data_IF_074622520048
#
_entry.id   IF_074622520048
#
_cell.length_a   1.000
_cell.length_b   1.000
_cell.length_c   1.000
_cell.angle_alpha   90.00
_cell.angle_beta   90.00
_cell.angle_gamma   90.00
#
_symmetry.space_group_name_H-M   'P 1'
#
loop_
_entity.id
_entity.type
_entity.pdbx_description
1 polymer ?
#
# COMPACT_ATOMS: atom_id res chain seq x y z
N UNK A 1 26.73 19.19 21.78
CA UNK A 1 26.33 19.28 23.10
C UNK A 1 25.74 20.22 23.88
N UNK A 2 26.61 21.69 23.52
CA UNK A 2 26.13 23.37 23.90
C UNK A 2 24.63 23.25 23.73
N UNK A 3 23.94 22.93 22.32
CA UNK A 3 22.89 23.18 21.80
C UNK A 3 21.84 22.71 22.91
N UNK A 4 22.27 21.47 22.61
CA UNK A 4 21.25 20.01 23.73
C UNK A 4 20.94 20.24 25.01
N UNK A 5 22.28 20.66 25.76
CA UNK A 5 21.90 21.30 27.05
C UNK A 5 21.36 22.54 27.50
N UNK A 6 21.60 23.74 26.83
CA UNK A 6 20.33 24.68 26.77
C UNK A 6 18.60 24.23 26.14
N UNK A 7 18.78 23.48 25.56
CA UNK A 7 17.47 22.74 25.73
C UNK A 7 16.69 22.34 27.15
N UNK A 8 17.76 21.27 27.66
CA UNK A 8 17.52 20.51 28.69
C UNK A 8 17.11 21.31 29.95
N UNK A 9 18.14 22.48 29.92
CA UNK A 9 17.76 23.97 31.41
C UNK A 9 16.73 24.29 31.00
N UNK A 10 16.24 25.03 29.65
CA UNK A 10 15.22 25.69 29.22
C UNK A 10 13.77 24.59 29.38
N UNK A 11 14.09 22.63 29.64
CA UNK A 11 13.20 22.32 30.11
C UNK A 11 12.64 22.15 31.42
N UNK A 12 13.89 22.33 31.95
CA UNK A 12 13.82 22.25 33.51
C UNK A 12 13.35 23.35 33.81
N UNK A 13 12.97 24.92 33.04
CA UNK A 13 12.78 26.30 33.93
C UNK A 13 10.83 25.96 33.52
N UNK A 14 10.34 25.15 33.31
CA UNK A 14 8.78 24.88 32.98
C UNK A 14 8.48 24.39 34.04
N UNK A 15 7.27 25.20 34.50
CA UNK A 15 6.87 24.99 35.80
C UNK A 15 5.84 23.30 36.01
N UNK A 16 5.67 23.17 34.53
CA UNK A 16 5.16 21.75 34.59
C UNK A 16 5.90 20.88 33.18
N UNK A 17 5.78 19.65 33.07
CA UNK A 17 6.18 18.37 32.19
C UNK A 17 4.75 18.92 31.11
N UNK A 18 5.22 18.77 29.67
CA UNK A 18 4.50 19.04 28.84
C UNK A 18 4.34 17.60 28.03
N UNK A 19 3.06 17.52 27.11
CA UNK A 19 2.95 16.67 26.61
C UNK A 19 4.07 15.65 25.71
N UNK A 20 4.69 16.33 25.47
CA UNK A 20 5.99 16.51 24.71
C UNK A 20 7.35 16.10 25.20
N UNK A 21 7.64 16.08 26.56
CA UNK A 21 9.06 15.60 27.37
C UNK A 21 8.49 15.11 28.40
N UNK A 22 9.56 14.46 28.83
CA UNK A 22 9.23 13.87 30.67
C UNK A 22 10.43 13.56 31.27
N UNK A 23 10.41 13.91 32.49
CA UNK A 23 11.41 13.59 33.27
C UNK A 23 11.30 12.44 34.09
N UNK A 24 12.69 11.95 34.23
CA UNK A 24 12.67 10.39 35.34
C UNK A 24 14.60 10.64 35.99
N UNK A 25 14.31 10.23 37.18
CA UNK A 25 15.95 9.98 37.68
C UNK A 25 16.34 8.77 37.23
N UNK A 26 16.31 7.57 37.71
CA UNK A 26 16.95 6.14 37.07
C UNK A 26 15.50 5.46 36.70
N UNK A 27 14.52 5.82 36.43
CA UNK A 27 13.56 4.63 35.34
C UNK A 27 14.06 4.27 34.79
N UNK A 28 13.60 2.54 34.40
CA UNK A 28 13.97 1.89 33.54
C UNK A 28 12.79 0.64 33.46
N UNK A 29 12.17 0.83 32.20
CA UNK A 29 10.67 -0.05 32.18
C UNK A 29 10.92 -0.04 30.63
N UNK A 30 11.35 -1.64 29.90
CA UNK A 30 11.61 -1.43 28.30
C UNK A 30 10.65 -1.52 27.65
N UNK A 31 9.93 -2.04 27.96
CA UNK A 31 7.92 -1.88 27.17
C UNK A 31 8.05 -1.03 27.14
N UNK A 32 7.25 -0.17 28.56
CA UNK A 32 7.24 1.08 28.73
C UNK A 32 7.81 2.38 27.99
N UNK A 33 8.79 1.96 27.90
CA UNK A 33 9.97 3.24 27.02
C UNK A 33 9.80 3.10 25.82
N UNK A 34 9.30 2.03 25.07
CA UNK A 34 8.64 2.19 23.42
C UNK A 34 7.38 2.73 23.45
N UNK A 35 6.47 2.43 24.38
CA UNK A 35 5.26 3.25 24.45
C UNK A 35 5.70 4.73 24.97
N UNK A 36 6.33 5.15 25.89
CA UNK A 36 6.48 6.84 26.04
C UNK A 36 7.50 7.09 24.42
N UNK A 37 7.55 6.43 23.60
CA UNK A 37 8.04 6.86 22.28
C UNK A 37 7.29 6.90 21.33
N UNK A 38 6.28 6.07 21.10
CA UNK A 38 5.44 6.19 20.33
C UNK A 38 4.40 7.59 20.74
N UNK A 39 4.21 7.85 22.64
CA UNK A 39 3.43 8.94 22.93
C UNK A 39 3.85 9.94 22.89
N UNK A 40 5.49 10.43 23.11
CA UNK A 40 5.85 11.87 22.41
C UNK A 40 6.00 12.13 21.52
N UNK A 41 6.98 10.90 20.66
CA UNK A 41 6.45 11.07 19.59
C UNK A 41 5.13 11.95 18.96
N UNK A 42 3.54 11.10 18.58
CA UNK A 42 3.12 11.92 18.60
C UNK A 42 2.05 13.28 19.44
N UNK A 43 2.05 13.52 20.55
CA UNK A 43 2.48 14.25 21.62
C UNK A 43 3.03 15.52 20.45
N UNK A 44 4.22 15.38 20.35
CA UNK A 44 5.32 16.58 19.67
C UNK A 44 4.73 16.88 18.08
N UNK A 45 4.14 16.31 17.31
CA UNK A 45 3.53 16.28 16.34
C UNK A 45 1.77 17.24 16.64
N UNK A 46 1.34 16.56 17.77
CA UNK A 46 0.10 17.18 18.06
C UNK A 46 -0.03 18.58 18.68
N UNK A 47 1.35 19.32 18.68
CA UNK A 47 1.71 20.18 19.20
C UNK A 47 2.10 21.01 18.44
N UNK A 48 2.39 20.39 17.42
CA UNK A 48 3.17 21.23 16.35
C UNK A 48 5.13 21.53 16.31
N UNK A 49 5.50 20.63 17.81
CA UNK A 49 7.05 20.44 18.07
C UNK A 49 7.78 19.79 17.05
N UNK A 50 8.56 20.04 16.42
CA UNK A 50 9.75 18.93 15.75
C UNK A 50 10.29 18.02 16.55
N UNK A 51 10.13 18.01 17.95
CA UNK A 51 11.02 17.23 18.19
C UNK A 51 10.55 16.72 20.24
N UNK A 52 10.31 15.43 20.42
CA UNK A 52 10.07 14.91 22.14
C UNK A 52 11.51 14.71 22.80
N UNK A 53 11.49 14.59 23.87
CA UNK A 53 12.50 14.38 24.34
C UNK A 53 12.20 13.30 25.85
N UNK A 54 12.62 12.48 26.10
CA UNK A 54 12.64 11.38 27.32
C UNK A 54 13.97 12.28 28.36
N UNK A 55 14.23 12.38 29.73
CA UNK A 55 15.52 12.91 30.19
C UNK A 55 15.72 12.16 31.32
N UNK A 56 16.82 11.31 31.57
CA UNK A 56 17.34 10.87 33.10
C UNK A 56 18.43 11.83 33.86
N UNK A 57 17.93 11.88 34.53
CA UNK A 57 18.78 12.82 35.54
C UNK A 57 18.24 13.91 35.76
N UNK A 58 16.69 14.01 35.82
CA UNK A 58 16.21 15.28 36.34
C UNK A 58 15.23 14.43 36.90
N UNK A 59 15.26 15.22 38.62
CA UNK A 59 13.87 15.25 39.29
C UNK A 59 12.52 15.41 38.54
N UNK A 60 11.39 14.02 38.58
CA UNK A 60 9.90 14.62 37.68
C UNK A 60 9.05 15.41 38.71
N UNK A 61 9.25 16.13 39.87
CA UNK A 61 8.81 16.94 40.71
C UNK A 61 9.28 18.02 40.81
N UNK A 62 10.40 18.05 41.09
CA UNK A 62 11.47 19.27 41.34
C UNK A 62 11.86 20.55 39.77
N UNK A 63 11.97 19.53 39.14
CA UNK A 63 12.66 19.63 38.14
C UNK A 63 14.16 19.81 38.08
N UNK A 64 14.60 19.76 39.46
CA UNK A 64 16.15 19.63 39.32
C UNK A 64 16.73 18.88 38.83
N UNK A 65 18.18 18.89 38.36
CA UNK A 65 19.21 18.24 37.79
C UNK A 65 20.05 16.94 39.02
N UNK A 66 19.62 15.90 38.97
CA UNK A 66 20.00 15.12 40.42
C UNK A 66 21.17 13.84 39.59
N UNK A 67 21.11 14.00 38.72
CA UNK A 67 21.89 12.87 37.95
C UNK A 67 21.36 11.52 37.44
N UNK A 68 22.30 10.77 36.82
CA UNK A 68 21.33 9.16 36.36
C UNK A 68 22.42 8.47 36.44
N UNK A 69 22.30 6.51 36.87
CA UNK A 69 22.54 5.49 36.62
C UNK A 69 22.50 4.70 35.11
N UNK A 70 21.22 5.41 34.66
CA UNK A 70 20.33 4.89 33.66
C UNK A 70 21.93 4.33 33.05
N UNK A 71 21.74 2.98 31.97
CA UNK A 71 22.57 3.05 30.86
C UNK A 71 21.75 2.41 29.46
N UNK A 72 21.77 3.41 28.57
CA UNK A 72 21.04 3.36 27.55
C UNK A 72 22.12 1.88 26.38
N UNK A 73 22.89 1.55 27.06
CA UNK A 73 23.45 0.59 25.72
C UNK A 73 23.81 -0.95 26.65
N UNK A 74 22.57 -1.01 27.83
CA UNK A 74 22.26 -2.55 27.77
C UNK A 74 21.43 -3.19 27.10
N UNK A 75 21.47 -4.58 27.14
CA UNK A 75 20.53 -5.71 26.39
C UNK A 75 18.95 -5.89 27.31
N UNK A 76 17.95 -6.38 26.44
CA UNK A 76 17.27 -6.51 26.53
C UNK A 76 16.73 -7.65 25.75
N UNK A 77 16.29 -8.93 26.11
CA UNK A 77 16.07 -9.92 24.94
C UNK A 77 16.65 -10.42 24.75
N UNK A 78 18.16 -10.77 24.84
CA UNK A 78 19.49 -10.95 24.23
C UNK A 78 19.74 -10.09 22.78
N UNK A 79 19.25 -8.88 23.04
CA UNK A 79 19.62 -7.97 21.87
C UNK A 79 19.91 -6.75 22.48
N UNK A 80 20.76 -5.69 21.64
CA UNK A 80 21.08 -4.26 21.99
C UNK A 80 19.63 -3.60 22.56
N UNK A 81 19.32 -2.75 23.56
CA UNK A 81 18.11 -2.52 23.61
C UNK A 81 17.54 -1.46 22.52
N UNK A 82 18.22 -1.02 22.39
CA UNK A 82 18.22 0.05 21.21
C UNK A 82 17.45 -0.33 19.70
N UNK A 83 17.85 -1.71 19.28
CA UNK A 83 17.26 -2.43 18.40
C UNK A 83 15.98 -3.13 18.08
N UNK A 84 15.91 -3.92 19.81
CA UNK A 84 14.68 -4.20 20.38
C UNK A 84 13.43 -2.58 20.08
N UNK A 85 13.90 -1.40 20.55
CA UNK A 85 12.79 -0.46 20.66
C UNK A 85 12.54 0.00 19.15
N UNK A 86 13.78 0.18 18.04
CA UNK A 86 13.65 0.26 17.08
C UNK A 86 12.52 -0.67 15.88
N UNK A 87 12.85 -1.99 16.14
CA UNK A 87 12.19 -3.47 15.61
C UNK A 87 10.50 -3.09 15.83
N UNK A 88 10.39 -2.72 16.77
CA UNK A 88 8.42 -2.20 17.53
C UNK A 88 7.71 -0.94 17.35
N UNK A 89 8.94 -0.24 16.59
CA UNK A 89 8.00 1.13 16.33
C UNK A 89 7.89 1.17 15.46
N UNK A 90 6.45 1.33 14.46
CA UNK A 90 5.79 1.37 13.09
C UNK A 90 5.30 3.13 13.39
N UNK A 91 5.54 3.71 12.37
CA UNK A 91 6.71 3.53 11.28
C UNK A 91 8.03 3.48 11.93
N UNK A 92 9.06 2.98 11.20
CA UNK A 92 10.62 3.19 11.89
C UNK A 92 10.81 4.69 12.13
N UNK A 93 11.40 5.61 13.23
CA UNK A 93 11.87 6.28 13.39
C UNK A 93 13.32 7.26 13.81
N UNK A 94 13.73 7.34 13.26
CA UNK A 94 15.41 7.87 13.96
C UNK A 94 15.07 8.29 15.14
N UNK A 95 15.20 7.70 16.61
CA UNK A 95 15.38 8.13 18.17
C UNK A 95 16.64 7.72 18.10
N UNK A 96 17.18 9.12 19.19
CA UNK A 96 19.06 9.00 19.53
C UNK A 96 18.97 9.44 21.11
N UNK A 97 19.93 8.27 21.85
CA UNK A 97 20.21 8.35 23.04
C UNK A 97 21.57 9.42 23.12
N UNK A 98 21.79 10.81 23.77
CA UNK A 98 22.53 11.64 24.10
C UNK A 98 22.86 11.55 25.73
N UNK A 99 24.35 11.47 25.57
CA UNK A 99 24.35 11.72 27.12
C UNK A 99 25.11 13.24 26.98
N UNK A 100 24.99 13.63 28.34
CA UNK A 100 25.27 15.41 28.42
C UNK A 100 25.90 15.34 29.97
N UNK A 101 26.60 15.56 30.26
CA UNK A 101 27.11 16.51 31.59
C UNK A 101 27.02 17.43 32.18
N UNK A 102 25.60 17.65 32.95
CA UNK A 102 25.32 19.02 33.20
C UNK A 102 25.61 19.43 34.89
N UNK A 103 26.39 20.69 35.51
CA UNK A 103 26.51 21.18 36.57
C UNK A 103 27.10 19.92 37.30
N UNK A 104 28.09 18.66 36.65
CA UNK A 104 28.94 17.60 37.03
C UNK A 104 28.28 16.48 37.08
N UNK A 105 27.17 16.09 36.72
CA UNK A 105 25.93 15.53 36.98
C UNK A 105 26.00 14.77 35.06
N UNK A 106 25.47 13.69 35.77
CA UNK A 106 25.44 12.72 34.49
C UNK A 106 24.01 13.02 33.83
N UNK A 107 23.40 13.28 32.86
CA UNK A 107 22.13 13.05 32.36
C UNK A 107 22.13 12.41 30.71
N UNK A 108 21.10 11.57 30.73
CA UNK A 108 20.58 10.98 29.33
C UNK A 108 19.50 11.76 28.84
N UNK A 109 19.67 11.59 27.52
CA UNK A 109 18.39 12.74 26.85
C UNK A 109 18.06 11.21 25.63
N UNK A 110 17.28 11.25 25.42
CA UNK A 110 16.38 10.35 24.37
C UNK A 110 15.53 11.35 23.65
N UNK A 111 16.63 11.58 22.52
CA UNK A 111 15.87 13.09 21.16
C UNK A 111 14.76 11.95 20.43
N UNK A 112 13.60 12.36 20.21
CA UNK A 112 12.74 11.58 19.66
C UNK A 112 11.69 12.76 18.76
N UNK A 113 12.19 12.30 17.60
CA UNK A 113 11.88 13.27 16.29
C UNK A 113 9.92 12.79 16.40
N UNK A 114 9.10 13.89 16.14
CA UNK A 114 7.93 14.21 16.29
C UNK A 114 7.27 12.99 14.91
N UNK A 115 5.93 12.80 15.20
CA UNK A 115 5.45 11.35 14.25
C UNK A 115 5.31 12.75 12.62
N UNK A 116 5.24 11.78 11.77
CA UNK A 116 4.99 12.09 10.24
C UNK A 116 3.81 11.27 9.82
N UNK A 117 3.20 12.02 8.63
CA UNK A 117 2.42 11.03 7.91
C UNK A 117 1.63 9.82 8.64
N UNK A 118 2.07 9.47 9.21
CA UNK A 118 0.79 9.11 10.32
C UNK A 118 1.03 8.85 11.76
N UNK A 119 0.71 8.40 12.86
CA UNK A 119 1.03 8.44 14.02
C UNK A 119 2.17 7.26 14.30
N UNK A 120 3.15 7.49 14.87
CA UNK A 120 4.02 6.43 15.81
C UNK A 120 3.57 5.59 16.67
N UNK A 121 3.31 3.79 16.79
CA UNK A 121 3.13 2.81 17.19
C UNK A 121 4.29 1.86 17.45
N UNK A 122 3.97 1.66 18.84
CA UNK A 122 4.88 0.26 19.57
C UNK A 122 4.17 -0.52 19.89
N UNK A 123 4.64 -1.77 19.49
CA UNK A 123 3.57 -2.84 18.90
C UNK A 123 2.30 -2.82 19.07
N UNK A 124 2.73 -2.53 17.41
CA UNK A 124 0.74 -2.03 17.07
C UNK A 124 -0.30 -1.11 17.74
N UNK A 125 0.30 -0.86 18.78
CA UNK A 125 -0.49 0.22 19.45
C UNK A 125 -0.17 1.06 19.60
N UNK A 126 -0.92 2.59 19.24
CA UNK A 126 -0.62 3.95 19.30
C UNK A 126 -0.32 4.71 20.36
N UNK A 127 0.30 5.74 21.09
CA UNK A 127 -0.06 6.09 22.36
C UNK A 127 0.60 7.73 22.25
N UNK A 128 -0.52 8.66 23.15
CA UNK A 128 -0.36 9.85 23.25
C UNK A 128 0.13 10.08 24.64
N UNK A 129 0.15 11.26 24.94
CA UNK A 129 0.37 11.82 26.71
C UNK A 129 -1.14 12.77 26.57
N UNK A 130 -1.69 12.60 27.67
CA UNK A 130 -2.59 13.44 28.39
C UNK A 130 -2.37 14.07 29.61
N UNK A 131 -1.42 15.05 29.15
CA UNK A 131 -1.00 15.77 30.61
C UNK A 131 0.31 15.35 31.07
N UNK A 132 0.62 14.57 32.45
CA UNK A 132 1.65 13.85 32.33
C UNK A 132 1.37 12.21 32.31
N UNK A 133 0.20 11.43 32.06
CA UNK A 133 -0.03 10.82 31.31
C UNK A 133 0.11 9.99 30.24
N UNK A 134 0.56 8.64 30.39
CA UNK A 134 0.29 8.15 29.19
C UNK A 134 -0.61 7.15 28.80
N UNK A 135 -1.55 7.21 27.37
CA UNK A 135 -2.19 7.12 26.99
C UNK A 135 -2.25 5.96 25.82
N UNK A 136 -3.47 4.73 25.64
CA UNK A 136 -3.49 4.53 24.47
C UNK A 136 -4.68 5.65 23.35
N UNK A 137 -4.31 5.89 22.58
CA UNK A 137 -4.06 6.83 21.47
C UNK A 137 -6.49 6.41 21.36
N UNK A 138 -6.15 5.12 20.91
CA UNK A 138 -7.66 4.40 20.34
C UNK A 138 -9.08 4.93 21.91
N UNK A 139 -8.63 5.24 22.93
CA UNK A 139 -8.82 5.55 23.88
C UNK A 139 -9.64 6.95 23.59
N UNK A 140 -8.60 8.08 22.97
CA UNK A 140 -9.09 9.22 23.08
C UNK A 140 -9.46 9.43 21.39
N UNK A 141 -10.54 9.10 21.00
CA UNK A 141 -10.82 9.29 19.60
C UNK A 141 -11.24 10.68 18.45
N UNK A 142 -10.84 11.35 19.52
CA UNK A 142 -10.80 13.05 18.88
C UNK A 142 -9.60 13.24 18.92
N UNK A 143 -8.43 13.00 19.86
CA UNK A 143 -7.62 13.36 20.00
C UNK A 143 -6.75 12.56 18.72
N UNK A 144 -7.23 11.11 18.36
CA UNK A 144 -6.31 10.49 17.17
C UNK A 144 -6.84 11.16 15.85
N UNK A 145 -8.30 11.60 15.74
CA UNK A 145 -8.60 12.44 14.65
C UNK A 145 -8.14 13.50 14.24
N UNK A 146 -7.92 14.20 15.62
CA UNK A 146 -6.82 15.74 15.34
C UNK A 146 -5.53 15.19 14.63
N UNK A 147 -4.98 14.51 15.41
CA UNK A 147 -3.77 14.12 15.60
C UNK A 147 -3.75 13.50 13.40
N UNK A 148 -4.14 12.77 13.40
CA UNK A 148 -3.94 12.20 11.85
C UNK A 148 -4.58 13.80 10.50
N UNK A 149 -5.49 14.27 11.04
CA UNK A 149 -5.64 15.49 10.25
C UNK A 149 -4.20 16.68 10.36
N UNK A 150 -3.51 16.47 11.53
CA UNK A 150 -2.41 17.37 11.45
C UNK A 150 -1.02 16.98 10.81
N UNK A 151 -1.22 15.58 10.66
CA UNK A 151 -0.31 15.08 9.93
C UNK A 151 -0.58 14.41 8.48
N UNK A 152 -1.67 14.49 8.22
CA UNK A 152 -2.23 14.69 6.90
C UNK A 152 -1.84 15.95 6.36
N UNK A 153 -1.94 17.21 7.04
CA UNK A 153 -1.66 18.42 6.77
C UNK A 153 0.16 18.61 5.96
N UNK A 154 1.13 18.01 6.71
CA UNK A 154 2.22 17.36 6.82
C UNK A 154 2.90 16.21 5.49
N UNK A 155 1.84 15.17 4.85
CA UNK A 155 1.93 14.80 4.13
C UNK A 155 2.15 15.55 2.66
N UNK A 156 3.43 15.52 2.17
CA UNK A 156 3.75 16.10 0.55
C UNK A 156 2.74 15.52 0.34
N UNK A 157 1.65 16.29 -0.62
CA UNK A 157 0.87 15.74 -2.10
C UNK A 157 1.34 16.30 -3.17
N UNK A 158 1.08 15.90 -4.51
CA UNK A 158 0.96 16.45 -5.43
C UNK A 158 0.43 17.91 -5.91
N UNK A 159 -0.66 18.00 -4.90
CA UNK A 159 -1.21 19.58 -4.55
C UNK A 159 -0.38 20.43 -3.68
N UNK A 160 0.31 19.64 -2.53
CA UNK A 160 1.01 20.92 -1.70
C UNK A 160 2.65 20.97 -2.82
N UNK A 161 2.87 20.20 -2.50
CA UNK A 161 3.95 20.06 -3.89
C UNK A 161 5.02 20.89 -4.70
N UNK A 162 5.75 22.04 -4.42
CA UNK A 162 5.62 23.26 -5.84
C UNK A 162 6.73 22.14 -6.64
N UNK A 163 5.95 22.37 -8.19
CA UNK A 163 7.04 21.78 -9.70
C UNK A 163 8.27 22.29 -9.28
N UNK A 164 8.79 21.40 -10.06
CA UNK A 164 10.76 21.56 -10.30
C UNK A 164 10.62 22.46 -11.05
N UNK A 165 9.98 22.78 -12.53
CA UNK A 165 9.20 23.66 -13.51
C UNK A 165 8.35 24.73 -13.28
N UNK A 166 8.59 25.72 -13.38
CA UNK A 166 7.83 26.89 -12.83
C UNK A 166 6.81 27.33 -14.60
N UNK A 167 7.46 27.42 -15.56
CA UNK A 167 7.30 27.69 -16.98
C UNK A 167 6.75 27.17 -17.52
N UNK A 168 5.04 26.75 -17.10
CA UNK A 168 4.27 25.17 -17.59
C UNK A 168 3.39 25.80 -18.79
N UNK A 169 3.21 25.31 -19.70
CA UNK A 169 2.10 25.04 -20.60
C UNK A 169 0.87 24.09 -20.74
N UNK A 170 -0.12 24.13 -21.33
CA UNK A 170 -1.71 23.71 -21.01
C UNK A 170 -2.25 23.16 -22.36
N UNK A 171 -1.58 23.49 -23.54
CA UNK A 171 -2.05 23.70 -24.54
C UNK A 171 -2.68 21.93 -25.25
N UNK A 172 -2.34 20.79 -24.58
CA UNK A 172 -2.71 19.16 -24.87
C UNK A 172 -3.55 19.01 -23.31
N UNK A 173 -3.73 19.32 -22.14
CA UNK A 173 -4.73 19.85 -21.20
C UNK A 173 -5.86 19.85 -21.88
N UNK A 174 -5.86 21.49 -22.56
CA UNK A 174 -7.00 22.16 -22.89
C UNK A 174 -7.56 21.02 -24.25
N UNK A 175 -7.00 20.67 -25.12
CA UNK A 175 -7.59 19.94 -26.14
C UNK A 175 -8.12 18.68 -25.73
N UNK A 176 -7.20 17.94 -24.67
CA UNK A 176 -7.97 16.44 -24.38
C UNK A 176 -9.35 16.98 -23.56
N UNK A 177 -9.39 17.78 -22.95
CA UNK A 177 -10.79 17.69 -21.98
C UNK A 177 -11.47 18.19 -23.14
N UNK A 178 -11.67 19.31 -24.16
CA UNK A 178 -11.64 19.76 -25.65
C UNK A 178 -12.65 18.32 -26.37
N UNK A 179 -11.77 17.19 -26.48
CA UNK A 179 -11.88 16.14 -27.10
C UNK A 179 -13.20 14.95 -26.41
N UNK A 180 -13.07 15.51 -25.16
CA UNK A 180 -14.35 15.02 -24.39
C UNK A 180 -15.65 15.53 -24.23
N UNK A 181 -15.62 17.18 -25.15
CA UNK A 181 -16.58 17.54 -24.87
C UNK A 181 -16.54 19.13 -23.54
N UNK A 182 -15.52 18.35 -22.85
CA UNK A 182 -15.51 19.80 -21.99
C UNK A 182 -15.00 20.84 -22.48
N UNK A 183 -15.23 22.05 -21.70
CA UNK A 183 -14.54 23.23 -21.77
C UNK A 183 -14.00 23.73 -20.63
N UNK A 184 -12.64 24.02 -20.52
CA UNK A 184 -11.69 24.45 -20.13
C UNK A 184 -11.89 26.20 -20.14
N UNK A 185 -12.03 26.71 -19.12
CA UNK A 185 -11.92 28.48 -19.18
C UNK A 185 -10.31 29.26 -18.62
N UNK A 186 -9.82 29.12 -19.85
CA UNK A 186 -8.16 30.08 -19.41
C UNK A 186 -8.21 30.74 -18.21
N UNK A 187 -9.24 31.51 -18.00
CA UNK A 187 -8.83 32.87 -16.44
C UNK A 187 -8.61 31.96 -15.43
N UNK A 188 -9.63 30.09 -15.23
CA UNK A 188 -10.29 29.75 -13.86
C UNK A 188 -9.20 28.28 -13.66
N UNK A 189 -9.27 27.66 -14.96
CA UNK A 189 -8.83 26.28 -15.00
C UNK A 189 -7.49 25.63 -13.72
N UNK A 190 -6.83 26.69 -13.43
CA UNK A 190 -5.82 26.31 -12.79
C UNK A 190 -6.20 26.49 -11.20
N UNK A 191 -7.39 27.10 -11.21
CA UNK A 191 -8.08 27.17 -9.58
C UNK A 191 -8.71 25.47 -9.33
N UNK A 192 -9.74 25.93 -10.30
CA UNK A 192 -10.47 24.75 -10.57
C UNK A 192 -9.82 23.28 -10.48
N UNK A 193 -9.39 23.56 -11.22
CA UNK A 193 -8.07 21.82 -11.22
C UNK A 193 -7.15 22.16 -10.11
N UNK A 194 -6.92 22.66 -9.57
CA UNK A 194 -6.07 23.13 -8.10
C UNK A 194 -4.56 22.81 -8.45
N UNK A 195 -3.97 23.65 -9.63
CA UNK A 195 -2.72 23.74 -10.06
C UNK A 195 -1.67 24.73 -9.42
N UNK A 196 -1.87 25.05 -8.29
CA UNK A 196 -1.33 25.81 -7.90
C UNK A 196 -1.04 25.81 -6.28
N UNK A 197 -0.13 25.89 -5.62
CA UNK A 197 0.18 25.60 -4.04
C UNK A 197 0.00 26.64 -3.41
N UNK A 198 -0.25 27.00 -2.04
CA UNK A 198 -0.66 28.05 -1.27
C UNK A 198 0.16 28.98 -1.53
N UNK A 199 0.98 29.20 -2.02
CA UNK A 199 2.32 30.34 -1.97
C UNK A 199 1.44 30.87 -3.56
N UNK A 200 1.00 30.37 -4.39
CA UNK A 200 0.73 30.50 -5.69
C UNK A 200 1.81 29.77 -6.69
N UNK A 201 2.31 29.14 -6.09
CA UNK A 201 3.47 28.56 -7.19
C UNK A 201 2.80 27.36 -8.02
N UNK A 202 2.70 26.70 -8.93
CA UNK A 202 2.72 25.67 -9.52
C UNK A 202 2.90 24.22 -9.33
N UNK A 203 2.15 23.27 -8.69
CA UNK A 203 2.64 22.06 -8.15
C UNK A 203 2.80 21.23 -8.68
N UNK A 204 3.10 20.25 -8.21
CA UNK A 204 3.66 18.77 -9.00
C UNK A 204 2.76 18.33 -9.92
N UNK A 205 1.17 18.49 -9.75
CA UNK A 205 0.29 17.91 -10.71
C UNK A 205 -0.13 19.25 -11.84
N UNK A 206 0.31 20.29 -11.48
CA UNK A 206 0.36 21.10 -12.51
C UNK A 206 1.32 20.64 -13.62
N UNK A 207 2.63 20.59 -12.92
CA UNK A 207 3.87 19.07 -13.69
C UNK A 207 3.24 18.38 -14.59
N UNK A 208 2.72 17.46 -13.80
CA UNK A 208 2.16 15.86 -14.34
C UNK A 208 1.15 16.20 -15.65
N UNK A 209 0.58 17.45 -15.56
CA UNK A 209 -0.37 18.05 -16.32
C UNK A 209 -0.37 18.60 -17.36
N UNK A 210 0.79 19.26 -17.76
CA UNK A 210 1.69 20.22 -18.52
C UNK A 210 2.12 19.79 -19.93
N UNK A 211 2.19 20.73 -20.64
CA UNK A 211 2.82 19.88 -22.10
C UNK A 211 4.20 19.55 -22.16
N UNK A 212 5.17 19.20 -21.29
CA UNK A 212 5.90 19.08 -20.83
C UNK A 212 6.24 18.72 -19.44
N UNK A 213 6.00 17.62 -19.25
CA UNK A 213 5.76 17.26 -17.86
C UNK A 213 7.75 16.73 -17.18
N UNK A 214 8.09 16.08 -17.99
CA UNK A 214 9.75 15.88 -17.78
C UNK A 214 9.58 14.72 -17.12
N UNK A 215 8.45 13.59 -17.17
CA UNK A 215 8.34 12.70 -16.37
C UNK A 215 7.62 11.93 -16.92
N UNK A 216 8.42 10.51 -17.78
CA UNK A 216 8.37 9.47 -18.32
C UNK A 216 8.02 8.20 -17.62
N UNK A 217 7.28 7.35 -18.69
CA UNK A 217 6.73 6.45 -17.98
C UNK A 217 7.36 5.38 -19.09
N UNK A 218 8.26 4.41 -18.44
CA UNK A 218 8.76 3.39 -18.66
C UNK A 218 8.34 2.21 -18.69
N UNK A 219 8.44 1.32 -19.90
CA UNK A 219 8.19 -0.31 -20.33
C UNK A 219 9.33 -0.52 -20.53
N UNK A 220 9.84 -1.65 -19.65
CA UNK A 220 10.97 -2.25 -20.23
C UNK A 220 11.29 -3.39 -20.45
N UNK A 221 10.71 -4.24 -21.62
CA UNK A 221 10.89 -5.60 -21.52
C UNK A 221 12.15 -6.63 -21.79
N UNK A 222 11.71 -7.54 -21.26
CA UNK A 222 12.86 -8.50 -21.07
C UNK A 222 12.72 -9.78 -21.49
N UNK A 223 13.94 -10.78 -22.00
CA UNK A 223 13.38 -11.80 -23.26
C UNK A 223 13.21 -13.11 -22.23
N UNK A 224 13.17 -13.42 -20.83
CA UNK A 224 12.97 -14.34 -19.63
C UNK A 224 11.97 -13.93 -19.02
N UNK A 225 11.86 -14.65 -17.76
CA UNK A 225 11.23 -14.06 -16.67
C UNK A 225 11.76 -13.65 -15.44
N UNK A 226 13.11 -13.16 -15.15
CA UNK A 226 13.27 -12.11 -14.59
C UNK A 226 13.99 -11.25 -15.16
N UNK A 227 14.57 -10.22 -13.71
CA UNK A 227 15.45 -9.13 -14.45
C UNK A 227 16.83 -9.79 -14.45
N UNK A 228 17.02 -10.46 -13.95
CA UNK A 228 18.45 -10.88 -14.46
C UNK A 228 18.72 -11.70 -16.05
N UNK A 229 17.46 -11.84 -16.65
CA UNK A 229 17.09 -11.75 -18.39
C UNK A 229 17.74 -10.63 -18.59
N UNK A 230 18.57 -10.91 -20.20
CA UNK A 230 18.43 -10.23 -21.16
C UNK A 230 17.29 -9.36 -21.31
N UNK A 231 17.95 -7.55 -21.39
CA UNK A 231 16.80 -6.62 -21.79
C UNK A 231 16.42 -6.45 -23.02
N UNK A 232 15.48 -6.90 -23.81
CA UNK A 232 15.03 -6.50 -24.68
C UNK A 232 15.17 -5.12 -25.82
N UNK A 233 13.93 -4.69 -24.97
CA UNK A 233 13.79 -3.01 -24.85
C UNK A 233 12.92 -2.17 -23.89
N UNK A 234 13.89 -1.07 -23.87
CA UNK A 234 13.25 0.01 -22.83
C UNK A 234 12.24 1.22 -24.26
N UNK A 235 11.26 1.30 -23.77
CA UNK A 235 10.46 2.65 -24.59
C UNK A 235 10.06 3.36 -23.45
N UNK A 236 10.02 4.60 -23.89
CA UNK A 236 9.46 5.87 -23.04
C UNK A 236 8.01 6.36 -23.92
N UNK A 237 7.15 6.55 -22.81
CA UNK A 237 6.09 7.33 -23.34
C UNK A 237 5.80 8.31 -22.25
N UNK A 238 5.23 9.55 -22.66
CA UNK A 238 5.59 10.88 -21.93
C UNK A 238 6.97 11.46 -22.09
N UNK A 239 7.09 12.43 -21.05
CA UNK A 239 7.31 14.16 -21.31
C UNK A 239 6.45 14.95 -21.77
N UNK A 240 5.04 14.53 -21.70
CA UNK A 240 3.87 15.26 -21.84
C UNK A 240 2.76 15.06 -20.95
N UNK A 241 1.68 16.10 -21.15
CA UNK A 241 0.53 15.89 -20.56
C UNK A 241 0.16 14.50 -20.14
N UNK A 242 0.04 14.22 -19.01
CA UNK A 242 -0.09 12.42 -18.25
C UNK A 242 -1.35 11.81 -18.92
N UNK A 243 -2.47 12.52 -19.76
CA UNK A 243 -3.37 12.26 -19.54
C UNK A 243 -3.00 11.83 -21.32
N UNK A 244 -2.51 12.30 -22.06
CA UNK A 244 -1.57 11.75 -23.28
C UNK A 244 -0.82 10.36 -23.14
N UNK A 245 -0.12 10.43 -22.36
CA UNK A 245 0.93 9.82 -21.76
C UNK A 245 0.63 8.27 -21.46
N UNK A 246 -0.54 8.37 -20.78
CA UNK A 246 -1.91 7.60 -20.35
C UNK A 246 -2.49 6.69 -21.27
N UNK A 247 -2.76 7.71 -22.18
CA UNK A 247 -3.60 6.98 -23.83
C UNK A 247 -2.71 6.03 -24.29
N UNK A 248 -1.51 6.87 -24.94
CA UNK A 248 -0.48 5.86 -25.68
C UNK A 248 -0.06 4.46 -24.53
N UNK A 249 0.36 4.65 -23.31
CA UNK A 249 0.53 3.61 -22.40
C UNK A 249 -0.47 2.40 -22.88
N UNK A 250 -1.61 2.61 -22.78
CA UNK A 250 -2.99 1.59 -22.56
C UNK A 250 -2.86 1.40 -24.20
N UNK A 251 -2.63 2.05 -25.04
CA UNK A 251 -2.64 1.64 -26.71
C UNK A 251 -1.16 0.48 -26.96
N UNK A 252 -0.18 0.95 -26.04
CA UNK A 252 0.74 0.04 -26.49
C UNK A 252 0.69 -1.26 -25.58
N UNK A 253 -0.41 -1.46 -24.22
CA UNK A 253 -0.89 -2.44 -24.15
C UNK A 253 -1.84 -3.39 -25.00
N UNK A 254 -2.36 -2.64 -25.82
CA UNK A 254 -3.29 -3.75 -26.98
C UNK A 254 -2.16 -3.67 -28.20
N UNK A 255 -1.09 -3.37 -28.43
CA UNK A 255 -0.25 -3.66 -29.50
C UNK A 255 0.76 -5.16 -28.95
N UNK A 256 0.76 -5.55 -26.95
CA UNK A 256 1.17 -6.30 -26.70
C UNK A 256 0.53 -7.56 -26.15
N UNK A 257 -0.74 -6.73 -26.21
CA UNK A 257 -1.93 -8.20 -26.13
C UNK A 257 -1.96 -8.49 -27.34
N UNK A 258 -1.28 -9.59 -27.66
CA UNK A 258 -1.17 -10.91 -29.07
C UNK A 258 -2.50 -11.63 -28.79
N UNK A 259 -3.38 -11.83 -29.24
CA UNK A 259 -4.51 -12.26 -30.10
C UNK A 259 -3.82 -14.16 -30.42
N UNK A 260 -3.81 -14.67 -30.14
CA UNK A 260 -3.56 -16.50 -30.06
C UNK A 260 -4.45 -16.97 -30.91
N UNK A 261 -4.65 -18.30 -31.71
CA UNK A 261 -5.84 -18.67 -32.23
C UNK A 261 -5.46 -20.25 -31.22
N UNK A 262 -6.40 -20.39 -30.89
CA UNK A 262 -6.66 -21.83 -29.74
C UNK A 262 -7.24 -22.68 -31.12
N UNK A 263 -6.62 -23.44 -31.80
CA UNK A 263 -7.15 -24.91 -33.04
C UNK A 263 -7.25 -26.43 -32.24
N UNK A 264 -6.63 -26.26 -31.00
CA UNK A 264 -6.72 -27.50 -30.13
C UNK A 264 -8.07 -27.81 -29.67
N UNK A 265 -9.21 -26.66 -29.27
CA UNK A 265 -9.98 -26.66 -28.64
C UNK A 265 -11.23 -26.68 -29.57
N UNK A 266 -11.08 -26.35 -31.12
CA UNK A 266 -12.28 -26.34 -32.15
C UNK A 266 -13.27 -27.49 -32.45
N UNK A 267 -14.41 -26.86 -32.23
CA UNK A 267 -15.47 -27.71 -32.34
C UNK A 267 -15.79 -27.05 -33.68
N UNK A 268 -15.99 -25.92 -33.82
CA UNK A 268 -16.52 -25.19 -35.65
C UNK A 268 -15.47 -24.10 -36.35
N UNK A 269 -15.51 -23.26 -35.07
CA UNK A 269 -14.84 -22.10 -35.16
C UNK A 269 -12.92 -22.05 -34.65
N UNK A 270 -12.83 -20.94 -34.75
CA UNK A 270 -11.22 -21.07 -34.15
C UNK A 270 -11.59 -19.58 -32.65
N UNK A 271 -11.04 -20.10 -31.97
CA UNK A 271 -11.08 -19.23 -30.72
C UNK A 271 -9.89 -18.37 -30.50
N UNK A 272 -10.63 -17.19 -30.54
CA UNK A 272 -9.36 -16.07 -30.19
C UNK A 272 -9.23 -15.74 -28.75
N UNK A 273 -7.60 -16.11 -28.63
CA UNK A 273 -7.58 -15.88 -26.88
C UNK A 273 -6.75 -14.26 -26.58
N UNK A 274 -6.80 -13.70 -26.15
CA UNK A 274 -5.97 -12.55 -25.81
C UNK A 274 -4.76 -13.16 -24.59
N UNK A 275 -3.57 -12.20 -25.20
CA UNK A 275 -2.61 -13.09 -24.27
C UNK A 275 -2.82 -12.37 -22.65
N UNK A 276 -3.66 -11.54 -22.10
CA UNK A 276 -3.89 -11.26 -20.87
C UNK A 276 -5.33 -10.43 -21.32
N UNK A 277 -5.86 -10.25 -19.60
CA UNK A 277 -7.31 -9.48 -19.91
C UNK A 277 -6.61 -7.98 -20.00
N UNK A 278 -7.65 -7.72 -21.03
CA UNK A 278 -6.99 -5.90 -21.18
C UNK A 278 -7.74 -5.07 -20.10
N UNK A 279 -8.63 -5.40 -19.38
CA UNK A 279 -9.84 -4.80 -18.52
C UNK A 279 -8.64 -4.49 -17.15
N UNK A 280 -8.37 -6.08 -16.47
CA UNK A 280 -7.25 -6.41 -15.83
C UNK A 280 -6.31 -4.81 -16.38
N UNK A 281 -5.43 -5.15 -16.75
CA UNK A 281 -4.19 -4.25 -17.47
C UNK A 281 -4.42 -2.73 -17.65
N UNK A 282 -5.88 -2.54 -18.04
CA UNK A 282 -6.24 -1.11 -17.84
C UNK A 282 -6.11 -0.35 -16.29
N UNK A 283 -6.93 -1.33 -15.85
CA UNK A 283 -7.33 -0.91 -14.58
C UNK A 283 -6.13 -0.90 -13.53
N UNK A 284 -5.06 -2.17 -13.64
CA UNK A 284 -3.69 -2.03 -12.97
C UNK A 284 -2.70 -0.70 -13.79
N UNK A 285 -3.26 -0.17 -14.83
CA UNK A 285 -2.18 1.04 -15.16
C UNK A 285 -2.51 2.75 -14.46
N UNK A 286 -4.28 2.35 -14.65
CA UNK A 286 -4.89 3.22 -13.74
C UNK A 286 -5.06 3.69 -12.35
N UNK A 287 -5.10 2.77 -11.96
CA UNK A 287 -4.08 2.54 -10.35
C UNK A 287 -2.90 2.64 -9.88
N UNK A 288 -2.46 2.42 -10.72
CA UNK A 288 -0.33 2.77 -10.67
C UNK A 288 -0.39 4.17 -10.71
N UNK A 289 -1.12 4.73 -11.48
CA UNK A 289 -0.83 6.02 -12.03
C UNK A 289 -1.76 6.85 -10.94
N UNK A 290 -2.69 6.65 -10.59
CA UNK A 290 -3.70 7.18 -8.96
C UNK A 290 -2.97 7.00 -7.89
N UNK A 291 -2.22 6.31 -7.76
CA UNK A 291 -1.76 5.55 -5.99
C UNK A 291 -0.32 5.97 -6.40
N UNK A 292 0.19 6.27 -6.82
CA UNK A 292 1.99 6.55 -7.47
C UNK A 292 2.13 7.88 -6.10
N UNK A 293 3.37 7.72 -5.43
CA UNK A 293 3.79 8.31 -4.75
C UNK A 293 5.08 9.74 -5.33
N UNK A 294 4.01 10.30 -6.48
CA UNK A 294 4.90 10.86 -7.10
C UNK A 294 5.91 11.88 -6.62
N UNK A 295 5.72 12.36 -5.27
CA UNK A 295 6.19 13.30 -4.60
C UNK A 295 7.85 12.95 -4.20
N UNK A 296 7.70 11.52 -4.22
CA UNK A 296 8.92 10.97 -4.14
C UNK A 296 10.22 11.26 -5.16
N UNK A 297 9.17 11.76 -6.38
CA UNK A 297 10.00 11.79 -7.74
C UNK A 297 10.27 10.63 -8.28
N UNK A 298 9.77 9.67 -8.23
CA UNK A 298 9.65 8.49 -8.67
C UNK A 298 8.41 8.27 -9.79
N UNK A 299 8.59 7.85 -11.34
CA UNK A 299 6.93 7.60 -11.86
C UNK A 299 6.95 5.86 -11.37
N UNK A 300 5.58 5.31 -11.55
CA UNK A 300 5.42 3.62 -11.84
C UNK A 300 6.34 3.19 -12.80
N UNK A 301 6.30 1.81 -12.77
CA UNK A 301 6.83 1.20 -13.60
C UNK A 301 6.27 -0.10 -14.48
N UNK A 302 6.39 -0.19 -15.35
CA UNK A 302 6.01 -1.19 -16.13
C UNK A 302 7.11 -2.19 -16.69
N UNK A 303 6.75 -3.47 -16.35
CA UNK A 303 7.91 -4.63 -16.37
C UNK A 303 7.27 -5.93 -17.51
N UNK A 304 7.81 -5.86 -18.78
CA UNK A 304 6.98 -7.02 -19.73
C UNK A 304 7.96 -7.96 -19.31
N UNK A 305 8.32 -9.45 -18.60
CA UNK A 305 9.02 -10.72 -18.96
C UNK A 305 8.10 -11.38 -19.74
N UNK A 306 8.53 -12.54 -20.06
CA UNK A 306 8.20 -13.63 -21.16
C UNK A 306 7.08 -14.38 -20.64
N UNK A 307 5.99 -13.93 -19.49
CA UNK A 307 5.13 -15.26 -18.75
C UNK A 307 4.12 -14.25 -18.31
N UNK A 308 4.81 -12.81 -17.96
CA UNK A 308 3.22 -11.92 -17.23
C UNK A 308 3.88 -10.40 -17.89
N UNK A 309 3.34 -9.38 -16.88
CA UNK A 309 3.87 -7.92 -17.02
C UNK A 309 3.44 -7.86 -15.14
N UNK A 310 4.53 -6.85 -15.25
CA UNK A 310 4.52 -6.08 -13.65
C UNK A 310 4.85 -5.12 -13.67
N UNK A 311 3.46 -4.30 -13.04
CA UNK A 311 3.08 -2.81 -12.52
C UNK A 311 3.44 -2.18 -11.70
N UNK A 312 4.45 -1.75 -11.67
CA UNK A 312 4.56 -1.26 -9.92
C UNK A 312 4.33 0.13 -9.80
N UNK A 313 3.31 0.54 -8.40
CA UNK A 313 3.54 2.00 -7.81
C UNK A 313 4.35 2.35 -7.10
N UNK A 314 5.17 3.26 -6.75
CA UNK A 314 5.71 3.90 -5.38
C UNK A 314 4.30 4.27 -4.61
N UNK A 315 4.80 3.69 -3.14
CA UNK A 315 4.09 3.95 -1.31
C UNK A 315 3.28 2.89 -1.49
N UNK A 316 3.00 2.74 -0.07
CA UNK A 316 2.09 1.91 0.52
C UNK A 316 0.20 2.08 0.38
N UNK A 317 -0.36 1.30 1.50
CA UNK A 317 -1.63 1.61 1.59
C UNK A 317 -1.80 3.17 2.20
N UNK A 318 -3.01 3.39 1.44
CA UNK A 318 -3.28 4.56 2.18
C UNK A 318 -3.53 4.62 3.62
N UNK A 319 -2.98 5.69 4.23
CA UNK A 319 -3.39 5.86 6.12
C UNK A 319 -4.82 5.33 5.84
N UNK A 320 -5.47 4.57 7.04
CA UNK A 320 -6.91 4.09 7.36
C UNK A 320 -6.91 3.42 6.16
N UNK A 321 -6.61 2.89 5.42
CA UNK A 321 -7.24 1.77 3.85
C UNK A 321 -6.47 0.24 4.94
N UNK A 322 -7.36 -0.61 5.07
CA UNK A 322 -7.20 -2.29 5.27
C UNK A 322 -7.11 -3.14 4.05
N UNK A 323 -6.18 -3.85 4.37
CA UNK A 323 -5.76 -4.77 3.16
C UNK A 323 -6.86 -5.51 2.85
N UNK A 324 -8.14 -5.42 3.28
CA UNK A 324 -9.11 -6.36 3.17
C UNK A 324 -10.10 -5.22 2.42
N UNK A 325 -10.24 -3.84 2.94
CA UNK A 325 -10.84 -2.99 2.24
C UNK A 325 -10.35 -2.52 0.85
N UNK A 326 -8.77 -2.72 0.62
CA UNK A 326 -8.64 -2.97 -0.72
C UNK A 326 -8.94 -3.58 -1.68
N UNK A 327 -9.00 -5.15 -1.54
CA UNK A 327 -9.32 -6.17 -2.15
C UNK A 327 -10.88 -6.01 -2.68
N UNK A 328 -11.97 -5.59 -1.62
CA UNK A 328 -13.39 -5.13 -1.66
C UNK A 328 -13.29 -3.71 -2.70
N UNK A 329 -12.50 -3.28 -3.14
CA UNK A 329 -12.92 -1.93 -3.84
C UNK A 329 -13.03 -0.72 -2.62
N UNK A 330 -12.82 -0.57 -1.60
CA UNK A 330 -12.88 0.29 -1.13
C UNK A 330 -11.57 1.13 -0.71
N UNK A 331 -11.54 1.59 -2.07
CA UNK A 331 -10.13 2.11 -2.57
C UNK A 331 -10.28 3.81 -1.95
N UNK A 332 -9.36 4.26 -1.17
CA UNK A 332 -8.49 5.77 -0.69
C UNK A 332 -7.64 6.31 -1.87
N UNK A 333 -8.17 6.62 -2.27
CA UNK A 333 -6.75 7.36 -3.32
C UNK A 333 -6.01 8.35 -2.41
N UNK A 334 -4.77 8.23 -3.23
CA UNK A 334 -3.39 9.34 -3.06
C UNK A 334 -3.63 10.03 -3.23
N UNK A 335 -3.09 10.36 -4.54
CA UNK A 335 -4.41 11.57 -5.38
C UNK A 335 -4.96 11.82 -5.63
N UNK A 336 -6.02 12.86 -4.84
CA UNK A 336 -7.32 12.86 -4.44
C UNK A 336 -7.90 13.62 -5.83
N UNK A 337 -7.43 14.77 -6.20
CA UNK A 337 -7.42 16.08 -7.23
C UNK A 337 -7.31 15.19 -8.64
N UNK A 338 -6.41 14.63 -8.59
CA UNK A 338 -6.07 13.46 -9.83
C UNK A 338 -6.94 12.67 -10.15
N UNK A 339 -7.72 11.58 -9.13
CA UNK A 339 -8.53 11.07 -9.12
C UNK A 339 -9.77 11.76 -9.70
N UNK A 340 -10.19 13.10 -8.97
CA UNK A 340 -11.06 13.41 -9.91
C UNK A 340 -11.32 14.37 -10.93
N UNK A 341 -10.16 14.66 -11.25
CA UNK A 341 -9.49 14.64 -13.23
C UNK A 341 -10.01 13.65 -13.67
N UNK A 342 -9.54 12.33 -13.40
CA UNK A 342 -9.70 10.66 -14.11
C UNK A 342 -11.74 10.41 -13.99
N UNK A 343 -12.33 11.11 -13.62
CA UNK A 343 -13.61 10.55 -13.16
C UNK A 343 -13.98 11.63 -13.36
N UNK A 344 -13.78 12.97 -13.83
CA UNK A 344 -14.14 13.90 -15.08
C UNK A 344 -14.30 13.48 -16.53
N UNK A 345 -13.16 13.05 -16.70
CA UNK A 345 -12.90 12.56 -18.11
C UNK A 345 -13.31 11.37 -18.12
N UNK A 346 -13.78 10.50 -17.43
CA UNK A 346 -14.63 8.81 -17.65
C UNK A 346 -13.28 7.96 -18.08
N UNK A 347 -12.24 8.15 -17.69
CA UNK A 347 -11.19 7.59 -17.42
C UNK A 347 -11.06 6.71 -16.52
N UNK A 348 -11.59 6.76 -15.48
CA UNK A 348 -12.08 6.10 -13.72
C UNK A 348 -13.08 6.22 -13.67
N UNK A 349 -14.20 5.11 -12.77
CA UNK A 349 -14.95 5.47 -11.93
C UNK A 349 -15.07 5.55 -10.47
N UNK A 350 -15.71 5.91 -9.55
CA UNK A 350 -16.26 5.66 -8.32
C UNK A 350 -16.68 4.67 -7.94
N UNK A 351 -16.55 3.54 -8.88
CA UNK A 351 -17.45 2.30 -8.20
C UNK A 351 -17.14 1.43 -7.82
N UNK A 352 -15.14 1.44 -7.48
CA UNK A 352 -14.54 0.54 -6.89
C UNK A 352 -14.60 -0.63 -7.45
N UNK A 353 -14.59 -0.98 -8.39
CA UNK A 353 -14.73 -2.38 -8.99
C UNK A 353 -13.37 -3.18 -9.61
N UNK A 354 -12.64 -1.74 -9.52
CA UNK A 354 -11.14 -2.05 -10.42
C UNK A 354 -10.49 -3.18 -9.77
N UNK A 355 -9.95 -2.98 -8.52
CA UNK A 355 -9.22 -4.15 -7.88
C UNK A 355 -9.98 -5.72 -7.57
N UNK A 356 -11.24 -4.89 -7.23
CA UNK A 356 -12.24 -6.49 -7.12
C UNK A 356 -11.85 -7.00 -8.54
N UNK A 357 -12.05 -6.53 -9.70
CA UNK A 357 -11.82 -7.09 -11.11
C UNK A 357 -10.64 -7.83 -10.93
N UNK A 358 -9.67 -7.31 -11.11
CA UNK A 358 -8.56 -8.04 -11.09
C UNK A 358 -8.28 -9.24 -9.99
N UNK A 359 -8.66 -9.07 -9.02
CA UNK A 359 -8.70 -10.12 -7.87
C UNK A 359 -9.91 -11.23 -8.44
N UNK A 360 -10.77 -11.12 -9.13
CA UNK A 360 -12.09 -12.26 -9.75
C UNK A 360 -11.12 -12.77 -10.98
N UNK A 361 -10.50 -12.23 -11.84
CA UNK A 361 -9.38 -12.76 -13.03
C UNK A 361 -8.29 -13.39 -12.16
N UNK A 362 -7.23 -12.65 -11.49
CA UNK A 362 -6.09 -13.53 -11.13
C UNK A 362 -6.03 -13.80 -9.87
N UNK A 363 -6.97 -13.79 -9.03
CA UNK A 363 -6.63 -13.88 -7.72
C UNK A 363 -5.72 -12.78 -6.47
N UNK A 364 -6.17 -12.64 -5.72
CA UNK A 364 -5.32 -11.84 -4.04
C UNK A 364 -3.81 -11.59 -5.04
N UNK A 365 -3.27 -12.85 -5.30
CA UNK A 365 -1.75 -13.02 -5.47
C UNK A 365 -1.29 -12.01 -6.69
N UNK A 366 -2.27 -11.76 -7.30
CA UNK A 366 -1.70 -10.56 -8.62
C UNK A 366 -1.35 -9.32 -7.66
N UNK A 367 -1.68 -9.06 -6.91
CA UNK A 367 -1.09 -7.86 -5.65
C UNK A 367 -0.40 -8.05 -4.85
N UNK A 368 1.34 -7.67 -4.86
CA UNK A 368 2.44 -8.22 -4.11
C UNK A 368 2.53 -6.51 -3.47
N UNK A 369 2.02 -6.15 -1.42
CA UNK A 369 2.44 -5.49 -1.53
C UNK A 369 4.05 -5.58 -0.59
N UNK A 370 4.78 -4.80 -0.91
CA UNK A 370 6.43 -4.80 -0.57
C UNK A 370 6.51 -3.34 0.23
N UNK A 371 8.11 -3.15 1.17
CA UNK A 371 7.80 -1.93 2.09
C UNK A 371 7.45 -0.66 1.47
N UNK A 372 7.95 -0.84 0.39
CA UNK A 372 7.58 1.07 -0.05
C UNK A 372 7.08 0.84 -1.33
N UNK A 373 6.37 -0.26 -2.04
CA UNK A 373 5.68 -0.66 -3.51
C UNK A 373 4.70 -1.60 -3.45
N UNK A 374 3.68 -0.99 -4.09
CA UNK A 374 2.67 -2.53 -4.79
C UNK A 374 3.03 -2.32 -5.93
N UNK A 375 3.32 -4.04 -6.38
CA UNK A 375 3.09 -4.81 -7.62
C UNK A 375 2.19 -5.37 -8.06
N UNK A 376 1.68 -5.07 -9.06
CA UNK A 376 0.30 -5.73 -9.45
C UNK A 376 1.07 -6.45 -10.89
N UNK A 377 0.57 -7.84 -10.92
CA UNK A 377 1.28 -9.23 -11.77
C UNK A 377 -0.18 -9.46 -12.81
N UNK A 378 0.32 -9.27 -13.78
CA UNK A 378 -0.87 -9.82 -15.06
C UNK A 378 0.17 -11.10 -15.79
N UNK A 379 -0.07 -12.16 -15.26
CA UNK A 379 0.56 -13.63 -15.75
C UNK A 379 0.13 -13.22 -17.62
N UNK A 380 0.69 -13.87 -18.14
CA UNK A 380 -0.03 -14.29 -20.10
C UNK A 380 -0.62 -15.85 -19.90
N UNK A 381 -1.48 -15.58 -20.82
CA UNK A 381 -2.35 -17.11 -20.97
C UNK A 381 -1.88 -17.48 -22.61
N UNK A 382 -1.10 -18.16 -22.70
CA UNK A 382 -0.11 -18.75 -23.55
C UNK A 382 -0.99 -20.47 -23.55
N UNK A 383 -1.64 -20.01 -24.91
CA UNK A 383 -1.87 -21.38 -25.38
C UNK A 383 -0.60 -22.53 -25.94
N UNK A 384 -0.94 -23.71 -25.11
CA UNK A 384 0.48 -24.92 -25.09
C UNK A 384 1.31 -24.87 -24.44
N UNK A 385 1.44 -23.49 -23.35
CA UNK A 385 2.41 -24.26 -22.31
C UNK A 385 1.80 -24.74 -21.03
N UNK A 386 1.43 -26.39 -21.20
CA UNK A 386 1.27 -26.68 -20.15
C UNK A 386 2.26 -27.04 -18.72
N UNK A 387 2.06 -26.19 -18.06
CA UNK A 387 3.19 -25.99 -17.00
C UNK A 387 3.01 -24.78 -15.69
N UNK A 388 2.45 -25.42 -14.46
CA UNK A 388 1.82 -24.88 -13.69
C UNK A 388 1.77 -23.14 -13.38
N UNK A 389 0.41 -22.70 -12.92
CA UNK A 389 -0.28 -21.79 -12.08
C UNK A 389 -0.56 -20.80 -13.35
N UNK A 390 -1.64 -21.25 -12.85
CA UNK A 390 -2.87 -19.78 -13.34
C UNK A 390 -3.95 -20.07 -13.09
N UNK A 391 -4.94 -19.53 -12.46
CA UNK A 391 -6.04 -19.69 -11.49
C UNK A 391 -7.49 -19.91 -12.90
N UNK A 392 -7.23 -21.29 -12.89
CA UNK A 392 -9.19 -21.91 -13.52
C UNK A 392 -9.87 -20.56 -13.79
N UNK A 393 -10.29 -20.37 -14.22
CA UNK A 393 -11.10 -19.77 -15.22
C UNK A 393 -11.43 -19.66 -16.71
N UNK A 394 -11.34 -20.23 -17.53
CA UNK A 394 -11.91 -20.37 -18.46
C UNK A 394 -11.42 -21.61 -19.28
N UNK A 395 -12.44 -22.10 -19.79
CA UNK A 395 -12.34 -23.58 -21.02
C UNK A 395 -11.78 -24.96 -20.79
N UNK A 396 -13.31 -25.88 -20.48
CA UNK A 396 -12.78 -27.05 -20.61
C UNK A 396 -11.84 -27.55 -21.07
N UNK A 397 -11.29 -28.17 -20.25
CA UNK A 397 -10.25 -29.38 -20.05
C UNK A 397 -10.88 -30.57 -19.37
N UNK A 398 -11.49 -31.18 -20.15
CA UNK A 398 -11.61 -32.64 -19.67
C UNK A 398 -10.64 -33.46 -19.13
N UNK A 399 -10.43 -33.90 -17.82
CA UNK A 399 -9.30 -34.89 -17.40
C UNK A 399 -7.88 -33.80 -16.44
N UNK A 400 -8.09 -33.14 -16.28
CA UNK A 400 -7.66 -32.65 -14.83
C UNK A 400 -7.93 -32.08 -13.37
N UNK A 401 -8.18 -33.13 -12.67
CA UNK A 401 -8.50 -32.29 -11.33
C UNK A 401 -7.59 -31.25 -10.55
N UNK A 402 -8.10 -29.67 -10.53
CA UNK A 402 -7.89 -29.02 -9.94
C UNK A 402 -7.87 -29.18 -8.57
N UNK A 403 -6.43 -28.01 -7.53
CA UNK A 403 -5.90 -28.33 -6.07
C UNK A 403 -7.86 -28.43 -5.38
N UNK A 404 -8.53 -27.68 -5.94
CA UNK A 404 -9.95 -27.28 -5.31
C UNK A 404 -10.16 -28.77 -5.01
N UNK A 405 -10.51 -29.51 -6.41
CA UNK A 405 -11.24 -30.60 -6.35
C UNK A 405 -10.49 -32.14 -6.28
N UNK A 406 -8.85 -31.85 -6.12
CA UNK A 406 -8.24 -32.77 -5.32
C UNK A 406 -8.77 -32.49 -3.82
N UNK A 407 -8.55 -31.37 -3.05
CA UNK A 407 -8.89 -31.33 -1.84
C UNK A 407 -10.53 -31.90 -1.57
N UNK A 408 -11.59 -31.49 -2.51
CA UNK A 408 -13.17 -31.95 -2.07
C UNK A 408 -12.98 -33.68 -1.95
N UNK A 409 -11.99 -33.97 -3.12
CA UNK A 409 -11.61 -35.78 -3.07
C UNK A 409 -11.23 -36.42 -1.73
N UNK A 410 -10.42 -35.66 -1.07
CA UNK A 410 -9.73 -35.50 0.11
C UNK A 410 -10.34 -35.62 1.36
N UNK A 411 -11.13 -34.75 1.13
CA UNK A 411 -11.85 -34.57 2.34
C UNK A 411 -13.16 -35.31 2.14
N UNK A 412 -13.77 -35.46 1.07
CA UNK A 412 -14.30 -36.68 1.00
C UNK A 412 -14.03 -38.25 1.13
N UNK A 413 -12.95 -38.49 1.09
CA UNK A 413 -12.50 -39.59 1.41
C UNK A 413 -12.13 -39.65 2.75
N UNK A 414 -11.62 -39.33 3.86
CA UNK A 414 -11.61 -38.48 5.08
C UNK A 414 -12.69 -38.84 5.61
N UNK A 415 -13.88 -37.95 5.38
CA UNK A 415 -15.45 -38.29 5.92
C UNK A 415 -16.48 -38.37 4.71
N UNK A 416 -16.78 -39.57 4.54
CA UNK A 416 -17.57 -39.76 3.49
C UNK A 416 -18.92 -39.14 3.34
N UNK A 417 -19.17 -38.66 4.67
CA UNK A 417 -20.87 -37.83 5.48
C UNK A 417 -20.36 -36.47 5.21
N UNK A 418 -19.38 -35.65 5.03
CA UNK A 418 -19.15 -34.50 4.79
C UNK A 418 -20.15 -33.82 4.11
N UNK A 419 -20.78 -32.58 4.78
CA UNK A 419 -21.41 -31.91 3.72
C UNK A 419 -21.10 -30.45 3.12
N UNK A 420 -21.69 -30.38 2.30
CA UNK A 420 -21.45 -28.79 1.34
C UNK A 420 -21.10 -27.46 1.83
N UNK A 421 -21.68 -27.37 3.30
CA UNK A 421 -21.28 -26.13 4.46
C UNK A 421 -19.99 -26.81 5.03
N UNK A 422 -19.91 -28.09 5.47
CA UNK A 422 -18.10 -28.33 6.37
C UNK A 422 -17.56 -27.82 4.84
N UNK A 423 -17.45 -28.64 3.86
CA UNK A 423 -16.55 -28.40 2.59
C UNK A 423 -16.20 -26.80 2.40
N UNK A 424 -17.18 -26.02 2.38
CA UNK A 424 -17.08 -24.59 2.29
C UNK A 424 -16.57 -23.94 3.16
N UNK A 425 -16.64 -24.14 4.76
CA UNK A 425 -16.23 -23.84 5.89
C UNK A 425 -14.29 -24.00 5.52
N UNK A 426 -13.82 -25.34 5.75
CA UNK A 426 -12.92 -26.17 5.35
C UNK A 426 -11.94 -25.86 4.49
N UNK A 427 -12.26 -25.49 3.44
CA UNK A 427 -11.84 -24.81 2.32
C UNK A 427 -11.99 -23.49 1.08
N UNK A 428 -12.10 -22.72 2.49
CA UNK A 428 -12.51 -21.02 2.71
C UNK A 428 -13.35 -20.56 1.49
N UNK A 429 -14.13 -21.85 0.65
CA UNK A 429 -14.87 -21.10 -0.86
C UNK A 429 -16.15 -21.16 -0.36
N UNK A 430 -16.67 -20.48 -1.48
CA UNK A 430 -18.81 -19.96 -1.37
C UNK A 430 -19.30 -21.93 -1.42
N UNK A 431 -20.28 -22.41 -0.68
CA UNK A 431 -20.97 -23.02 -1.16
C UNK A 431 -21.73 -23.04 -2.54
N UNK A 432 -22.14 -22.03 -3.13
CA UNK A 432 -21.79 -22.58 -4.90
C UNK A 432 -21.36 -22.63 -5.64
N UNK A 433 -19.66 -22.72 -4.79
CA UNK A 433 -18.67 -22.58 -5.94
C UNK A 433 -18.30 -24.23 -5.41
N UNK A 434 -18.66 -24.68 -4.47
CA UNK A 434 -18.79 -26.05 -3.95
C UNK A 434 -19.53 -26.77 -4.33
N UNK A 435 -21.00 -26.74 -4.71
CA UNK A 435 -21.78 -27.04 -5.56
C UNK A 435 -21.30 -27.42 -7.14
N UNK A 436 -20.57 -26.69 -7.85
CA UNK A 436 -20.31 -26.45 -9.37
C UNK A 436 -19.40 -27.62 -9.05
N UNK A 437 -18.18 -27.59 -8.31
CA UNK A 437 -17.43 -28.08 -8.56
C UNK A 437 -17.55 -30.15 -7.78
N UNK A 438 -18.55 -30.19 -6.81
CA UNK A 438 -19.16 -31.57 -6.88
C UNK A 438 -20.12 -31.81 -8.24
N UNK A 439 -20.27 -30.76 -8.71
CA UNK A 439 -21.44 -31.42 -10.06
C UNK A 439 -20.29 -32.13 -11.49
N UNK A 440 -19.33 -31.19 -11.43
CA UNK A 440 -18.14 -31.47 -12.38
C UNK A 440 -17.59 -32.96 -11.69
N UNK A 441 -17.40 -33.04 -10.33
CA UNK A 441 -16.82 -34.40 -10.07
C UNK A 441 -17.80 -35.81 -10.55
N UNK A 442 -19.26 -35.32 -10.24
CA UNK A 442 -19.86 -36.26 -10.33
C UNK A 442 -20.17 -36.80 -11.89
N UNK A 443 -20.21 -35.76 -12.78
CA UNK A 443 -20.18 -36.03 -14.05
C UNK A 443 -18.98 -36.62 -14.81
N UNK A 444 -18.09 -36.17 -14.16
CA UNK A 444 -16.77 -37.33 -14.70
C UNK A 444 -16.16 -38.15 -13.64
N UNK A 445 -17.41 -38.65 -13.17
CA UNK A 445 -16.72 -39.88 -12.40
C UNK A 445 -16.20 -40.01 -11.39
N UNK A 446 -15.77 -39.04 -10.67
CA UNK A 446 -14.44 -39.30 -9.72
C UNK A 446 -15.21 -38.91 -8.28
N UNK A 447 -16.60 -38.93 -8.12
CA UNK A 447 -17.48 -39.31 -6.63
C UNK A 447 -18.97 -39.63 -7.53
N UNK A 448 -19.68 -40.28 -6.43
CA UNK A 448 -20.94 -40.83 -6.63
C UNK A 448 -21.73 -40.78 -5.60
N UNK A 449 -22.66 -40.15 -5.07
CA UNK A 449 -23.31 -40.01 -4.12
C UNK A 449 -24.66 -41.19 -3.91
N UNK A 450 -24.11 -41.97 -2.86
CA UNK A 450 -25.11 -43.06 -2.38
C UNK A 450 -26.09 -42.70 -1.48
N UNK A 451 -27.24 -43.27 -1.65
CA UNK A 451 -28.01 -43.22 -1.25
C UNK A 451 -29.08 -41.61 -1.42
N UNK A 452 -29.70 -41.01 -0.32
CA UNK A 452 -30.65 -39.94 -0.46
C UNK A 452 -29.61 -38.70 0.22
N UNK A 453 -30.18 -37.73 -0.43
CA UNK A 453 -29.54 -36.31 -0.04
C UNK A 453 -29.33 -36.24 1.39
N UNK A 454 -29.95 -36.90 2.25
CA UNK A 454 -30.11 -36.39 4.23
C UNK A 454 -29.61 -37.68 4.32
N UNK A 455 -29.45 -38.64 4.09
CA UNK A 455 -28.93 -40.11 4.93
C UNK A 455 -27.81 -40.65 3.91
N UNK A 456 -27.58 -40.33 2.79
CA UNK A 456 -26.37 -40.94 1.82
C UNK A 456 -24.97 -40.57 2.20
N UNK A 457 -23.95 -41.13 1.84
CA UNK A 457 -22.66 -40.79 1.91
C UNK A 457 -21.74 -40.65 0.43
N UNK A 458 -20.66 -39.74 0.54
CA UNK A 458 -19.76 -39.66 -0.83
C UNK A 458 -18.99 -40.81 -1.05
N UNK A 459 -19.20 -41.63 -2.14
CA UNK A 459 -18.15 -42.60 -2.57
C UNK A 459 -17.01 -41.89 -3.43
N UNK A 460 -16.06 -41.93 -3.16
CA UNK A 460 -14.61 -41.68 -4.29
C UNK A 460 -14.22 -42.93 -4.77
N UNK A 461 -13.94 -42.60 -6.09
CA UNK A 461 -14.09 -44.01 -6.83
C UNK A 461 -12.31 -43.65 -7.21
N UNK A 462 -11.89 -44.95 -7.28
CA UNK A 462 -10.44 -44.99 -8.11
C UNK A 462 -10.48 -44.97 -9.42
N UNK A 463 -9.40 -43.96 -10.34
CA UNK A 463 -9.64 -43.62 -11.28
C UNK A 463 -7.85 -43.16 -11.70
#
# INVERSE_FOLDING_TARGET
MKKLEKIVRNLCDKDNEQEWFEFKENWFEPVQLGEYISALSNAAAYHSEETAYFIWGVNDVTHEIVGTNFNQYRDYNKEPYQNYLARNLSPSIGFEFEELKIDGKRVVVLVIPAAKNVPTAFDESRYIRIGSSKANLKDYPEREKKLFRLLDQGIDTIENTPAQYQKLTFRKLFGYYGSKGIVLREETFEDNLGLRTGDGEYNLMAQLLSDNSHMPLRVSIFTGPTKGSNLYSVREFGNDCLLYTLDELLRYGDVLNIIQADERNRVVERKDVPLFDDKAFREAIINAILHNAWVEGNEPMVTVYSDRIEILSRGTLAPNQTLEGFYLGRSIPVNKKLSEIFIQLHISEKSGRGVPKIVEIYGRKAFKFEENDIVVTIPFNRIGQIGNNVGDKVGNNQNVLNQTRQSIISEMRNNPNITKIELSRILGISTTAIDNNISFLRKNGYIERIGSNKTGYWKVNEK
#
